data_IF_458521320215
#
_entry.id   IF_458521320215
#
_cell.length_a   1.000
_cell.length_b   1.000
_cell.length_c   1.000
_cell.angle_alpha   90.00
_cell.angle_beta   90.00
_cell.angle_gamma   90.00
#
_symmetry.space_group_name_H-M   'P 1'
#
loop_
_entity.id
_entity.type
_entity.pdbx_description
1 polymer ?
#
# COMPACT_ATOMS: atom_id res chain seq x y z
N UNK A 1 20.53 -12.94 -11.70
CA UNK A 1 20.99 -11.98 -13.39
C UNK A 1 22.21 -12.06 -12.97
N UNK A 2 22.96 -10.93 -12.68
CA UNK A 2 24.44 -10.47 -12.56
C UNK A 2 25.28 -12.22 -12.12
N UNK A 3 25.02 -12.28 -11.28
CA UNK A 3 25.65 -13.94 -10.76
C UNK A 3 25.38 -15.39 -11.90
N UNK A 4 23.96 -15.29 -12.93
CA UNK A 4 24.12 -15.95 -13.81
C UNK A 4 24.10 -15.48 -15.17
N UNK A 5 24.98 -14.41 -15.06
CA UNK A 5 25.80 -13.75 -16.18
C UNK A 5 25.36 -12.95 -17.43
N UNK A 6 24.21 -12.63 -16.95
CA UNK A 6 22.78 -11.62 -17.22
C UNK A 6 22.48 -10.89 -17.02
N UNK A 7 22.62 -9.84 -17.94
CA UNK A 7 22.46 -8.18 -17.51
C UNK A 7 21.28 -7.17 -18.38
N UNK A 8 20.17 -6.56 -17.59
CA UNK A 8 19.39 -6.32 -18.28
C UNK A 8 19.13 -4.43 -18.23
N UNK A 9 19.89 -4.04 -17.15
CA UNK A 9 19.67 -2.46 -16.86
C UNK A 9 20.51 -1.94 -17.75
N UNK A 10 19.96 -0.99 -18.66
CA UNK A 10 20.15 -0.52 -19.41
C UNK A 10 21.87 0.60 -19.35
N UNK A 11 22.61 0.32 -20.17
CA UNK A 11 23.94 1.05 -20.32
C UNK A 11 23.82 2.17 -19.95
N UNK A 12 23.09 2.76 -20.71
CA UNK A 12 22.91 4.38 -20.68
C UNK A 12 23.10 4.48 -19.38
N UNK A 13 21.81 4.05 -18.44
CA UNK A 13 22.43 4.46 -16.93
C UNK A 13 23.34 3.85 -16.29
N UNK A 14 23.65 2.94 -16.19
CA UNK A 14 24.89 2.11 -15.30
C UNK A 14 26.11 3.29 -15.41
N UNK A 15 26.33 3.07 -16.69
CA UNK A 15 27.17 3.98 -17.01
C UNK A 15 27.43 5.33 -16.48
N UNK A 16 26.78 5.54 -16.05
CA UNK A 16 26.63 7.22 -14.68
C UNK A 16 27.20 7.22 -14.13
N UNK A 17 26.74 6.01 -13.30
CA UNK A 17 27.14 6.12 -12.13
C UNK A 17 28.50 5.15 -11.83
N UNK A 18 28.75 3.72 -12.98
CA UNK A 18 29.91 3.26 -12.30
C UNK A 18 31.47 3.70 -13.10
N UNK A 19 32.08 4.19 -12.47
CA UNK A 19 33.23 4.69 -12.04
C UNK A 19 34.14 3.83 -13.54
N UNK A 20 34.07 2.64 -13.26
CA UNK A 20 34.74 1.87 -14.40
C UNK A 20 34.25 1.46 -15.25
N UNK A 21 33.08 1.78 -15.53
CA UNK A 21 32.35 1.92 -16.97
C UNK A 21 31.71 -0.03 -16.98
N UNK A 22 31.78 -0.79 -16.29
CA UNK A 22 31.17 -1.89 -16.04
C UNK A 22 29.79 -2.37 -15.26
N UNK A 23 29.00 -3.04 -15.34
CA UNK A 23 28.13 -3.48 -14.54
C UNK A 23 28.37 -3.60 -12.93
N UNK A 24 29.79 -4.52 -13.11
CA UNK A 24 30.48 -5.20 -11.67
C UNK A 24 30.92 -4.21 -10.89
N UNK A 25 31.01 -3.03 -11.33
CA UNK A 25 31.10 -1.80 -10.25
C UNK A 25 30.38 -2.04 -9.05
N UNK A 26 28.99 -2.69 -9.27
CA UNK A 26 28.16 -2.00 -8.33
C UNK A 26 28.00 -3.85 -7.23
N UNK A 27 29.08 -4.87 -8.16
CA UNK A 27 28.57 -5.57 -6.95
C UNK A 27 29.66 -6.42 -5.83
N UNK A 28 30.79 -5.44 -5.21
CA UNK A 28 30.94 -4.76 -4.23
C UNK A 28 30.65 -3.32 -3.50
N UNK A 29 29.66 -3.89 -2.54
CA UNK A 29 29.43 -2.65 -1.17
C UNK A 29 30.57 -2.15 -0.57
N UNK A 30 31.22 -2.74 -0.09
CA UNK A 30 32.56 -2.21 0.58
C UNK A 30 32.67 -0.92 0.56
N UNK A 31 33.00 -0.28 -0.54
CA UNK A 31 33.22 1.24 -0.97
C UNK A 31 31.85 1.81 -0.17
N UNK A 32 32.41 3.43 0.53
CA UNK A 32 31.26 4.24 0.86
C UNK A 32 30.83 4.50 -0.57
N UNK A 33 32.26 5.09 -0.91
CA UNK A 33 31.79 5.98 -2.47
C UNK A 33 30.41 4.73 -3.70
N UNK A 34 30.78 3.23 -4.06
CA UNK A 34 30.34 2.58 -4.24
C UNK A 34 28.95 2.45 -3.95
N UNK A 35 28.68 2.53 -2.78
CA UNK A 35 27.00 2.41 -2.17
C UNK A 35 26.37 3.50 -2.38
N UNK A 36 26.55 4.38 -2.89
CA UNK A 36 25.87 6.08 -2.86
C UNK A 36 25.39 6.17 -4.32
N UNK A 37 26.94 5.41 -4.96
CA UNK A 37 26.30 5.43 -6.73
C UNK A 37 25.46 4.11 -7.23
N UNK A 38 25.57 3.34 -5.85
CA UNK A 38 24.80 1.63 -6.52
C UNK A 38 23.38 2.50 -5.72
N UNK A 39 22.40 3.59 -5.00
CA UNK A 39 21.60 3.68 -4.74
C UNK A 39 21.19 5.15 -5.81
N UNK A 40 21.94 6.12 -6.20
CA UNK A 40 21.87 6.75 -7.36
C UNK A 40 21.14 5.99 -8.52
N UNK A 41 21.95 4.69 -8.93
CA UNK A 41 21.73 4.20 -10.07
C UNK A 41 20.33 3.61 -10.07
N UNK A 42 20.07 2.65 -9.01
CA UNK A 42 18.71 2.19 -8.58
C UNK A 42 17.20 3.17 -8.24
N UNK A 43 18.31 4.31 -7.85
CA UNK A 43 16.73 5.20 -7.73
C UNK A 43 16.81 6.23 -8.80
N UNK A 44 17.42 5.84 -9.99
CA UNK A 44 17.34 6.84 -11.65
C UNK A 44 16.34 5.60 -11.95
N UNK A 45 16.41 3.66 -12.11
CA UNK A 45 16.22 3.04 -12.77
C UNK A 45 14.85 3.28 -12.25
N UNK A 46 14.16 3.35 -10.53
CA UNK A 46 13.51 3.20 -10.04
C UNK A 46 12.23 4.13 -10.67
N UNK A 47 12.97 5.29 -10.37
CA UNK A 47 12.04 6.83 -11.40
C UNK A 47 11.56 6.48 -12.50
N UNK A 48 12.17 5.80 -13.18
CA UNK A 48 12.21 5.19 -14.73
C UNK A 48 10.76 4.53 -15.02
N UNK A 49 11.19 3.69 -14.23
CA UNK A 49 9.72 2.63 -13.80
C UNK A 49 8.57 3.57 -13.30
N UNK A 50 8.35 4.17 -12.41
CA UNK A 50 7.77 4.87 -12.04
C UNK A 50 6.78 5.51 -13.15
N UNK A 51 7.42 6.23 -13.99
CA UNK A 51 6.91 7.31 -14.91
C UNK A 51 5.86 6.13 -15.58
N UNK A 52 5.90 5.30 -16.07
CA UNK A 52 4.54 4.09 -16.53
C UNK A 52 3.55 4.29 -15.28
N UNK A 53 3.74 4.59 -14.28
CA UNK A 53 2.37 4.65 -13.57
C UNK A 53 0.79 4.85 -13.88
N UNK A 54 1.45 6.19 -14.47
CA UNK A 54 -0.25 6.93 -15.10
C UNK A 54 -0.99 6.13 -16.29
N UNK A 55 -0.04 5.91 -17.11
CA UNK A 55 -0.55 4.54 -17.89
C UNK A 55 -0.93 3.29 -17.89
N UNK A 56 -0.34 2.77 -16.86
CA UNK A 56 -0.85 2.12 -16.53
C UNK A 56 -2.28 1.80 -15.72
N UNK A 57 -2.61 2.55 -14.74
CA UNK A 57 -3.63 3.54 -14.33
C UNK A 57 -4.66 3.82 -15.43
N UNK A 58 -4.49 4.75 -16.37
CA UNK A 58 -5.44 4.69 -18.14
C UNK A 58 -5.82 3.39 -18.41
N UNK A 59 -4.69 2.53 -18.54
CA UNK A 59 -4.89 1.30 -18.87
C UNK A 59 -5.90 0.27 -17.76
N UNK A 60 -5.76 0.03 -16.81
CA UNK A 60 -7.12 -0.60 -15.98
C UNK A 60 -8.15 -0.04 -15.68
N UNK A 61 -8.42 1.51 -15.94
CA UNK A 61 -9.67 2.27 -15.93
C UNK A 61 -10.94 2.08 -17.47
N UNK A 62 -9.43 1.40 -18.46
CA UNK A 62 -10.36 1.11 -19.66
C UNK A 62 -10.91 -0.60 -19.34
N UNK A 63 -10.89 -1.37 -18.31
CA UNK A 63 -11.23 -2.69 -18.37
C UNK A 63 -12.87 -2.91 -17.76
N UNK A 64 -13.53 -3.35 -18.62
CA UNK A 64 -15.00 -3.94 -18.03
C UNK A 64 -15.05 -4.84 -17.19
N UNK A 65 -13.99 -6.03 -18.26
CA UNK A 65 -14.39 -7.29 -17.32
C UNK A 65 -13.71 -7.69 -16.20
N UNK A 66 -14.51 -7.71 -14.91
CA UNK A 66 -13.61 -7.57 -13.38
C UNK A 66 -12.67 -9.00 -13.23
N UNK A 67 -12.66 -10.40 -14.29
CA UNK A 67 -12.10 -11.12 -14.14
C UNK A 67 -10.40 -10.89 -14.86
N UNK A 68 -10.66 -9.84 -15.60
CA UNK A 68 -9.59 -9.50 -16.59
C UNK A 68 -8.93 -8.53 -15.77
N UNK A 69 -9.46 -7.14 -15.63
CA UNK A 69 -9.19 -6.40 -14.55
C UNK A 69 -8.62 -6.83 -13.40
N UNK A 70 -9.00 -7.98 -12.86
CA UNK A 70 -7.92 -8.34 -11.74
C UNK A 70 -6.70 -8.91 -12.09
N UNK A 71 -7.34 -10.29 -13.14
CA UNK A 71 -5.72 -10.79 -13.53
C UNK A 71 -4.48 -9.28 -14.13
N UNK A 72 -5.41 -8.75 -14.37
CA UNK A 72 -4.16 -7.51 -14.98
C UNK A 72 -3.75 -5.76 -13.82
N UNK A 73 -4.99 -5.98 -12.54
CA UNK A 73 -4.19 -5.18 -11.47
C UNK A 73 -3.57 -5.91 -10.63
N UNK A 74 -3.62 -6.91 -10.51
CA UNK A 74 -2.74 -7.83 -9.25
C UNK A 74 -1.20 -7.84 -9.37
N UNK A 75 -0.39 -7.84 -10.53
CA UNK A 75 0.62 -7.68 -10.73
C UNK A 75 1.23 -6.32 -10.70
N UNK A 76 0.14 -5.27 -11.31
CA UNK A 76 0.37 -4.19 -10.88
C UNK A 76 0.73 -3.14 -9.75
N UNK A 77 0.23 -3.71 -8.73
CA UNK A 77 -0.16 -3.15 -7.34
C UNK A 77 1.54 -4.27 -6.55
N UNK A 78 1.43 -5.04 -6.94
CA UNK A 78 2.37 -6.07 -6.30
C UNK A 78 4.00 -5.32 -7.28
N UNK A 79 3.76 -5.10 -8.62
CA UNK A 79 5.27 -3.97 -8.79
C UNK A 79 5.11 -2.96 -8.41
N UNK A 80 4.40 -1.77 -8.14
CA UNK A 80 4.35 -0.96 -7.09
C UNK A 80 5.36 -0.91 -5.99
N UNK A 81 4.63 -1.83 -5.17
CA UNK A 81 4.76 -2.13 -3.89
C UNK A 81 6.27 -2.66 -3.57
N UNK A 82 6.81 -3.55 -4.70
CA UNK A 82 8.05 -3.79 -5.18
C UNK A 82 9.44 -2.47 -5.48
N UNK A 83 8.40 -1.70 -5.86
CA UNK A 83 9.18 -0.11 -6.29
C UNK A 83 9.69 -0.03 -5.33
N UNK A 84 8.42 0.37 -3.97
CA UNK A 84 9.03 1.21 -2.79
C UNK A 84 9.63 0.63 -2.19
N UNK A 85 9.50 -0.62 -2.19
CA UNK A 85 10.93 -1.82 -1.45
C UNK A 85 12.19 -1.61 -1.62
N UNK A 86 12.40 -1.33 -3.34
CA UNK A 86 13.98 -1.12 -4.04
C UNK A 86 14.28 0.12 -3.59
N UNK A 87 13.06 0.93 -3.87
CA UNK A 87 13.87 2.79 -4.11
C UNK A 87 14.71 2.99 -2.65
N UNK A 88 15.77 3.68 -2.73
CA UNK A 88 16.53 3.49 -1.67
C UNK A 88 17.31 2.44 -0.95
N UNK A 89 17.48 1.13 -1.45
CA UNK A 89 17.57 0.13 -0.68
C UNK A 89 18.88 -0.42 -1.43
N UNK A 90 19.50 -0.38 -0.26
CA UNK A 90 21.13 -1.56 -0.80
C UNK A 90 20.98 -2.66 -0.74
N UNK A 91 19.88 -3.55 -0.66
CA UNK A 91 19.67 -5.13 -0.32
C UNK A 91 19.18 -5.43 -1.73
N UNK A 92 19.33 -4.42 -2.28
CA UNK A 92 19.51 -5.34 -3.86
C UNK A 92 20.46 -5.51 -4.62
N UNK A 93 21.78 -5.12 -3.94
CA UNK A 93 23.27 -6.10 -4.15
C UNK A 93 23.47 -6.82 -3.55
N UNK A 94 22.78 -6.91 -2.44
CA UNK A 94 23.20 -7.90 -1.36
C UNK A 94 22.65 -9.62 -1.55
N UNK A 95 21.49 -8.88 -2.04
CA UNK A 95 20.78 -10.29 -1.71
C UNK A 95 19.29 -10.11 -2.69
N UNK A 96 18.04 -11.00 -2.09
CA UNK A 96 16.88 -10.83 -3.28
C UNK A 96 15.65 -10.11 -2.44
N UNK A 97 15.86 -8.81 -2.81
CA UNK A 97 14.70 -7.86 -1.80
C UNK A 97 12.93 -8.45 -2.72
N UNK A 98 12.27 -9.18 -1.80
CA UNK A 98 11.10 -9.30 -1.84
C UNK A 98 9.92 -8.84 -0.75
N UNK A 99 8.81 -8.49 -1.45
CA UNK A 99 7.70 -8.23 -0.53
C UNK A 99 7.20 -9.42 0.58
N UNK A 100 6.30 -9.23 1.66
CA UNK A 100 6.35 -10.53 2.38
C UNK A 100 4.61 -11.37 1.57
N UNK A 101 4.60 -12.34 1.74
CA UNK A 101 3.81 -13.76 1.36
C UNK A 101 2.20 -12.43 2.36
N UNK A 102 2.45 -11.75 3.91
CA UNK A 102 1.02 -11.56 4.31
C UNK A 102 0.79 -9.80 3.61
N UNK A 103 1.77 -9.54 3.04
CA UNK A 103 1.54 -7.88 2.67
C UNK A 103 0.86 -8.19 0.75
N UNK A 104 1.51 -9.44 0.09
CA UNK A 104 1.17 -9.75 -1.23
C UNK A 104 -0.95 -10.61 -0.85
N UNK A 105 -1.02 -11.04 0.00
CA UNK A 105 -2.28 -11.50 0.20
C UNK A 105 -3.34 -10.41 0.47
N UNK A 106 -2.50 -8.97 1.07
CA UNK A 106 -3.14 -8.41 1.53
C UNK A 106 -3.73 -7.48 0.25
N UNK A 107 -2.30 -7.22 -0.83
CA UNK A 107 -2.47 -6.51 -1.90
C UNK A 107 -3.61 -7.23 -2.86
N UNK A 108 -3.80 -8.30 -3.13
CA UNK A 108 -4.55 -9.17 -3.70
C UNK A 108 -5.51 -9.12 -3.64
N UNK A 109 -6.13 -9.14 -2.00
CA UNK A 109 -7.64 -8.91 -1.93
C UNK A 109 -8.15 -7.18 -2.05
N UNK A 110 -6.97 -6.09 -2.57
CA UNK A 110 -7.44 -4.79 -2.19
C UNK A 110 -7.28 -4.73 -4.14
N UNK A 111 -8.02 -5.05 -5.15
CA UNK A 111 -7.92 -5.43 -6.31
C UNK A 111 -9.50 -5.18 -7.10
N UNK A 112 -10.38 -5.29 -6.37
CA UNK A 112 -11.26 -5.25 -6.49
C UNK A 112 -12.40 -4.81 -7.36
N UNK A 113 -11.73 -3.26 -7.24
CA UNK A 113 -11.92 -2.05 -7.85
C UNK A 113 -10.93 -0.86 -8.21
N UNK A 114 -11.21 -0.14 -9.32
CA UNK A 114 -10.15 0.91 -9.72
C UNK A 114 -9.62 1.84 -8.54
N UNK A 115 -10.77 1.96 -7.76
CA UNK A 115 -10.63 2.57 -6.27
C UNK A 115 -9.61 2.09 -5.40
N UNK A 116 -9.78 0.85 -5.43
CA UNK A 116 -8.98 0.12 -4.61
C UNK A 116 -7.12 0.40 -4.98
N UNK A 117 -7.15 0.25 -6.01
CA UNK A 117 -5.97 0.08 -6.73
C UNK A 117 -5.48 1.76 -6.89
N UNK A 118 -6.61 2.56 -7.20
CA UNK A 118 -5.94 3.77 -6.76
C UNK A 118 -5.30 4.34 -4.85
N UNK A 119 -5.48 3.59 -4.40
CA UNK A 119 -5.66 4.13 -2.86
C UNK A 119 -3.98 2.85 -2.26
N UNK A 120 -3.67 1.85 -3.41
CA UNK A 120 -2.63 1.36 -3.36
C UNK A 120 -1.09 1.92 -3.92
N UNK A 121 -1.67 2.33 -5.08
CA UNK A 121 -0.87 3.45 -5.72
C UNK A 121 -0.17 4.64 -5.21
N UNK A 122 -1.64 5.19 -4.12
CA UNK A 122 -1.77 6.58 -3.65
C UNK A 122 -0.64 5.93 -2.51
N UNK A 123 -0.14 4.92 -2.18
CA UNK A 123 -0.06 4.63 -0.59
C UNK A 123 1.85 4.29 -0.91
N UNK A 124 1.84 3.67 -1.98
CA UNK A 124 3.04 3.59 -2.08
C UNK A 124 4.04 4.65 -2.80
N UNK A 125 3.17 5.48 -3.84
CA UNK A 125 3.59 6.71 -4.30
C UNK A 125 4.06 7.73 -3.52
N UNK A 126 3.05 7.67 -2.12
CA UNK A 126 3.57 8.82 -1.55
C UNK A 126 4.63 8.24 -0.47
N UNK A 127 4.70 7.64 -0.07
CA UNK A 127 5.86 6.21 1.06
C UNK A 127 7.20 6.58 0.24
N UNK A 128 7.13 6.25 -0.98
CA UNK A 128 8.05 6.60 -2.10
C UNK A 128 8.72 7.83 -2.09
N UNK A 129 7.84 9.54 -2.37
CA UNK A 129 8.05 10.79 -1.79
C UNK A 129 8.66 10.95 -0.67
N UNK A 130 8.31 10.39 0.45
CA UNK A 130 8.61 10.92 1.82
C UNK A 130 9.77 10.32 1.79
N UNK A 131 10.45 9.27 1.70
CA UNK A 131 11.26 8.79 1.89
C UNK A 131 12.66 9.84 0.87
N UNK A 132 12.04 9.82 0.05
CA UNK A 132 12.52 10.84 -1.18
C UNK A 132 13.36 12.19 -0.88
N UNK A 133 12.21 12.68 0.00
CA UNK A 133 12.26 13.86 1.05
C UNK A 133 13.26 13.67 1.77
N UNK A 134 13.27 12.95 2.91
CA UNK A 134 14.17 12.41 4.18
C UNK A 134 15.18 12.18 3.90
N UNK A 135 15.44 11.83 2.77
CA UNK A 135 16.83 11.78 2.12
C UNK A 135 17.57 13.10 1.69
N UNK A 136 16.97 13.73 1.16
CA UNK A 136 17.20 15.15 0.72
C UNK A 136 17.83 15.88 1.96
N UNK A 137 16.40 15.54 2.61
CA UNK A 137 16.88 16.52 4.08
C UNK A 137 18.16 15.94 4.82
N UNK A 138 18.76 14.63 4.29
CA UNK A 138 20.22 14.18 4.99
C UNK A 138 21.11 14.51 4.31
N UNK A 139 21.08 15.36 3.54
CA UNK A 139 21.92 15.67 1.94
C UNK A 139 22.62 14.67 1.38
N UNK A 140 21.88 13.57 1.02
CA UNK A 140 21.78 12.66 0.04
C UNK A 140 21.36 13.12 -1.33
N UNK A 141 22.88 13.21 -2.26
CA UNK A 141 23.07 13.36 -3.14
C UNK A 141 22.04 11.96 -3.98
N UNK A 142 21.27 12.47 -5.13
CA UNK A 142 20.36 12.32 -5.78
C UNK A 142 19.97 12.39 -7.36
N UNK A 143 21.26 12.31 -8.27
CA UNK A 143 20.86 13.07 -9.48
C UNK A 143 19.15 13.20 -9.89
N UNK A 144 18.36 11.52 -9.49
CA UNK A 144 17.46 11.74 -10.24
C UNK A 144 16.06 12.44 -9.24
N UNK A 145 16.35 12.65 -8.33
CA UNK A 145 15.21 13.05 -7.02
C UNK A 145 14.68 14.37 -7.52
N UNK A 146 14.44 15.35 -8.13
CA UNK A 146 13.51 15.88 -8.85
C UNK A 146 12.82 15.52 -9.93
N UNK A 147 13.06 14.16 -11.06
CA UNK A 147 11.87 13.62 -11.81
C UNK A 147 11.51 12.89 -10.88
N UNK A 148 11.89 12.37 -9.48
CA UNK A 148 10.78 11.01 -8.46
C UNK A 148 9.88 11.82 -7.93
N UNK A 149 10.48 13.14 -7.38
CA UNK A 149 9.48 13.92 -6.85
C UNK A 149 8.15 14.65 -7.58
N UNK A 150 8.55 14.61 -8.84
CA UNK A 150 7.48 15.19 -10.06
C UNK A 150 6.81 13.82 -10.16
N UNK A 151 6.88 12.91 -10.45
CA UNK A 151 6.52 11.71 -10.71
C UNK A 151 5.56 10.88 -9.56
N UNK A 152 6.02 10.80 -8.49
CA UNK A 152 5.23 10.78 -7.43
C UNK A 152 3.77 11.57 -6.47
N UNK A 153 3.99 12.75 -6.80
CA UNK A 153 3.27 14.13 -6.94
C UNK A 153 2.05 13.33 -8.08
N UNK A 154 2.50 13.33 -9.34
CA UNK A 154 1.48 13.24 -10.34
C UNK A 154 0.81 11.76 -9.77
N UNK A 155 1.49 11.15 -9.68
CA UNK A 155 0.70 9.58 -9.00
C UNK A 155 -0.12 9.37 -7.98
N UNK A 156 0.27 10.45 -6.81
CA UNK A 156 -0.70 11.11 -5.93
C UNK A 156 -2.01 11.70 -6.05
N UNK A 157 -1.40 12.72 -6.75
CA UNK A 157 -2.62 13.59 -7.20
C UNK A 157 -3.67 13.21 -8.31
N UNK A 158 -3.58 11.77 -9.46
CA UNK A 158 -4.29 11.36 -9.85
C UNK A 158 -5.45 10.31 -9.02
N UNK A 159 -4.59 9.66 -8.04
CA UNK A 159 -4.92 8.70 -7.13
C UNK A 159 -5.86 9.38 -5.80
N UNK A 160 -5.41 10.54 -5.94
CA UNK A 160 -6.11 11.15 -4.18
C UNK A 160 -7.65 10.92 -4.13
N UNK A 161 -8.22 11.49 -5.37
CA UNK A 161 -9.59 11.30 -4.74
C UNK A 161 -10.44 9.82 -4.57
N UNK A 162 -9.84 9.09 -5.08
CA UNK A 162 -9.97 7.24 -4.82
C UNK A 162 -9.72 6.92 -2.82
N UNK A 163 -8.60 7.86 -2.62
CA UNK A 163 -7.85 7.58 -1.31
C UNK A 163 -8.41 8.05 -0.75
N UNK A 164 -9.41 9.68 -0.77
CA UNK A 164 -9.91 10.06 -0.05
C UNK A 164 -11.05 9.60 0.00
N UNK A 165 -11.77 8.75 -0.74
CA UNK A 165 -13.08 8.04 -0.26
C UNK A 165 -12.83 6.98 0.17
N UNK A 166 -11.48 5.84 -0.31
CA UNK A 166 -11.57 4.67 0.61
C UNK A 166 -11.10 5.08 2.29
N UNK A 167 -10.40 5.89 2.46
CA UNK A 167 -10.02 6.53 4.03
C UNK A 167 -11.22 7.13 4.55
N UNK A 168 -12.62 7.49 4.22
CA UNK A 168 -13.79 7.84 5.06
C UNK A 168 -14.10 6.71 4.83
N UNK A 169 -14.09 6.13 4.00
CA UNK A 169 -15.29 4.42 4.72
C UNK A 169 -14.56 3.35 5.41
N UNK A 170 -13.26 3.85 5.33
CA UNK A 170 -11.85 3.10 6.12
C UNK A 170 -12.28 3.48 7.66
N UNK A 171 -12.99 4.63 8.02
CA UNK A 171 -12.68 5.95 9.29
C UNK A 171 -13.99 5.47 9.95
N UNK A 172 -14.95 5.81 9.09
CA UNK A 172 -16.39 5.89 9.23
C UNK A 172 -16.76 5.10 10.78
N UNK A 173 -16.45 3.66 10.84
CA UNK A 173 -17.26 2.83 12.02
C UNK A 173 -15.85 3.06 12.86
N UNK A 174 -15.21 3.63 13.06
CA UNK A 174 -14.33 4.20 14.02
C UNK A 174 -14.81 5.40 14.44
N UNK A 175 -15.56 6.25 13.77
CA UNK A 175 -15.94 7.81 14.31
C UNK A 175 -17.44 7.43 14.76
N UNK A 176 -18.28 6.40 14.47
CA UNK A 176 -19.71 6.18 14.35
C UNK A 176 -19.39 5.61 15.99
N UNK A 177 -18.03 5.04 16.42
CA UNK A 177 -17.96 4.28 17.66
C UNK A 177 -17.80 5.36 18.56
N UNK A 178 -16.66 6.40 18.39
CA UNK A 178 -16.11 7.43 19.42
C UNK A 178 -17.48 8.29 19.61
N UNK A 179 -18.48 8.36 18.28
CA UNK A 179 -19.44 9.37 18.44
C UNK A 179 -20.18 8.79 19.63
N UNK A 180 -20.58 7.64 19.60
CA UNK A 180 -21.43 6.89 20.57
C UNK A 180 -20.77 6.83 21.68
N UNK A 181 -19.53 6.77 22.34
CA UNK A 181 -19.19 6.79 23.24
C UNK A 181 -19.12 8.11 24.01
N UNK A 182 -18.84 8.85 23.28
CA UNK A 182 -18.68 10.59 23.63
C UNK A 182 -20.07 11.21 23.98
N UNK A 183 -20.75 10.54 23.35
CA UNK A 183 -22.58 10.44 23.56
C UNK A 183 -23.10 9.83 24.79
N UNK A 184 -22.60 8.77 25.54
CA UNK A 184 -22.79 7.86 26.51
C UNK A 184 -21.71 8.64 27.96
N UNK A 185 -20.71 9.08 27.79
CA UNK A 185 -20.21 10.08 28.52
C UNK A 185 -20.52 11.18 28.52
N UNK A 186 -21.31 12.07 27.54
CA UNK A 186 -21.87 13.54 28.03
C UNK A 186 -23.26 13.12 29.05
N UNK A 187 -23.88 12.09 28.62
CA UNK A 187 -25.10 11.27 28.82
C UNK A 187 -24.91 11.20 30.14
N UNK A 188 -23.55 10.50 30.50
CA UNK A 188 -23.36 10.05 32.23
C UNK A 188 -23.54 11.30 33.27
N UNK A 189 -22.34 11.89 32.39
CA UNK A 189 -22.37 13.23 33.43
C UNK A 189 -23.25 14.02 33.81
N UNK A 190 -24.14 14.24 32.33
CA UNK A 190 -25.29 14.77 32.10
C UNK A 190 -26.54 14.78 34.07
N UNK A 191 -26.92 13.24 33.81
CA UNK A 191 -27.70 12.16 34.52
C UNK A 191 -27.11 11.76 35.97
N UNK A 192 -26.00 11.47 36.51
CA UNK A 192 -25.47 10.77 37.35
C UNK A 192 -25.67 11.89 38.59
N UNK A 193 -25.33 13.62 37.90
CA UNK A 193 -25.88 14.52 39.31
C UNK A 193 -27.11 14.41 39.50
N UNK A 194 -27.76 14.15 38.95
CA UNK A 194 -29.20 14.20 38.96
C UNK A 194 -30.18 12.59 40.02
N UNK A 195 -29.49 11.75 40.02
CA UNK A 195 -29.77 10.43 40.52
C UNK A 195 -29.47 10.00 41.98
N UNK A 196 -29.67 11.00 42.92
CA UNK A 196 -29.35 10.48 44.56
C UNK A 196 -30.57 9.68 45.19
N UNK A 197 -31.09 9.37 43.70
CA UNK A 197 -31.87 7.34 44.09
C UNK A 197 -31.65 6.66 43.43
N UNK A 198 -30.69 5.72 43.47
CA UNK A 198 -30.83 4.85 42.40
C UNK A 198 -31.49 4.30 41.76
N UNK A 199 -32.30 4.26 40.11
CA UNK A 199 -33.41 3.43 39.58
C UNK A 199 -33.45 2.06 39.70
N UNK A 200 -34.09 1.10 40.19
CA UNK A 200 -34.09 -0.02 39.60
C UNK A 200 -34.50 -0.21 37.70
N UNK A 201 -33.09 -0.81 37.83
CA UNK A 201 -33.38 -1.44 36.54
C UNK A 201 -34.20 -1.88 36.13
N UNK A 202 -35.21 -1.94 35.34
CA UNK A 202 -35.93 -3.02 34.28
C UNK A 202 -35.44 -4.36 33.91
N UNK A 203 -35.70 -5.16 34.06
CA UNK A 203 -35.08 -6.69 33.50
C UNK A 203 -34.65 -6.47 32.13
N UNK A 204 -35.73 -5.65 31.57
CA UNK A 204 -35.71 -6.11 29.84
C UNK A 204 -34.74 -4.92 29.23
N UNK A 205 -33.56 -4.16 30.48
CA UNK A 205 -32.65 -3.44 29.99
C UNK A 205 -31.47 -4.26 29.99
N UNK A 206 -31.66 -4.87 31.00
CA UNK A 206 -30.27 -6.21 30.67
C UNK A 206 -29.71 -6.25 29.77
N UNK A 207 -31.31 -6.93 28.44
CA UNK A 207 -31.10 -7.65 27.17
C UNK A 207 -31.12 -6.67 26.37
N UNK A 208 -31.21 -5.42 26.53
CA UNK A 208 -30.86 -4.46 25.32
C UNK A 208 -29.54 -3.78 25.67
N UNK A 209 -28.77 -4.40 26.55
CA UNK A 209 -27.12 -4.13 26.52
C UNK A 209 -26.28 -4.94 26.38
N UNK A 210 -26.66 -6.04 26.51
CA UNK A 210 -26.35 -7.82 25.97
C UNK A 210 -26.34 -7.45 24.64
N UNK A 211 -27.66 -7.70 24.33
CA UNK A 211 -27.93 -6.99 22.64
C UNK A 211 -26.54 -5.97 21.96
N UNK A 212 -26.43 -5.24 22.74
CA UNK A 212 -25.62 -3.59 22.07
C UNK A 212 -23.94 -4.48 22.26
N UNK A 213 -23.79 -5.06 23.22
CA UNK A 213 -22.07 -5.78 23.28
C UNK A 213 -22.16 -6.51 21.98
N UNK A 214 -23.31 -7.38 21.90
CA UNK A 214 -23.13 -8.57 20.91
C UNK A 214 -23.16 -8.14 19.55
N UNK A 215 -23.53 -6.76 19.16
CA UNK A 215 -23.66 -6.03 18.27
C UNK A 215 -22.56 -5.27 17.74
N UNK A 216 -21.44 -4.46 18.94
CA UNK A 216 -20.13 -4.44 18.93
C UNK A 216 -18.83 -5.33 18.15
N UNK A 217 -19.26 -6.86 18.68
CA UNK A 217 -18.45 -7.58 18.58
C UNK A 217 -19.01 -8.47 17.28
N UNK A 218 -20.38 -8.44 16.85
CA UNK A 218 -20.22 -9.21 14.87
C UNK A 218 -20.33 -7.76 14.48
N UNK A 219 -20.15 -7.19 14.49
CA UNK A 219 -20.35 -6.12 13.24
C UNK A 219 -19.49 -5.72 12.31
N UNK A 220 -18.10 -5.76 12.77
CA UNK A 220 -16.71 -6.42 12.09
C UNK A 220 -16.57 -7.51 10.98
N UNK A 221 -17.91 -8.77 11.62
CA UNK A 221 -17.61 -10.15 10.74
C UNK A 221 -19.12 -9.83 9.60
N UNK A 222 -20.33 -9.15 10.04
CA UNK A 222 -21.41 -9.27 9.22
C UNK A 222 -21.35 -8.17 8.45
N UNK A 223 -20.54 -6.91 8.28
CA UNK A 223 -20.30 -5.99 6.93
C UNK A 223 -19.12 -6.29 6.14
N UNK A 224 -18.16 -8.02 6.59
CA UNK A 224 -17.33 -8.77 5.75
C UNK A 224 -17.91 -9.51 5.29
N UNK A 225 -19.27 -10.10 5.63
CA UNK A 225 -19.86 -11.24 5.11
C UNK A 225 -20.47 -10.56 3.81
N UNK A 226 -21.57 -9.36 3.88
CA UNK A 226 -22.18 -8.91 2.98
C UNK A 226 -21.81 -8.47 1.75
N UNK A 227 -20.49 -8.06 1.90
CA UNK A 227 -19.70 -7.89 0.31
C UNK A 227 -19.05 -9.11 -0.26
N UNK A 228 -19.67 -9.90 0.12
CA UNK A 228 -19.05 -11.87 -0.17
C UNK A 228 -19.68 -12.37 -0.93
N UNK A 229 -21.27 -11.70 -1.82
CA UNK A 229 -22.49 -12.86 -2.05
C UNK A 229 -21.93 -12.59 -3.50
N UNK A 230 -21.86 -13.64 -4.84
CA UNK A 230 -21.58 -13.28 -6.10
C UNK A 230 -20.63 -14.85 -6.82
N UNK A 231 -21.15 -15.84 -7.08
CA UNK A 231 -20.08 -16.46 -8.05
C UNK A 231 -19.98 -17.62 -7.41
N UNK A 232 -20.53 -18.79 -7.32
CA UNK A 232 -19.14 -20.09 -7.47
C UNK A 232 -19.32 -20.43 -9.19
N UNK A 233 -18.51 -20.73 -9.33
CA UNK A 233 -17.70 -21.72 -10.79
C UNK A 233 -16.56 -21.64 -10.70
N UNK A 234 -16.13 -22.86 -10.91
CA UNK A 234 -14.88 -23.38 -10.21
C UNK A 234 -13.62 -22.90 -10.57
N UNK A 235 -12.88 -21.91 -9.73
CA UNK A 235 -11.33 -21.65 -9.53
C UNK A 235 -10.58 -22.14 -8.45
N UNK A 236 -9.50 -23.05 -9.30
CA UNK A 236 -8.76 -23.59 -8.22
C UNK A 236 -7.70 -22.75 -7.02
N UNK A 237 -7.52 -23.15 -6.18
CA UNK A 237 -7.54 -23.28 -4.58
C UNK A 237 -5.83 -22.03 -5.18
N UNK A 238 -5.87 -20.78 -4.42
CA UNK A 238 -4.99 -19.58 -4.71
C UNK A 238 -3.10 -20.08 -4.28
N UNK A 239 -3.25 -21.42 -3.57
CA UNK A 239 -2.12 -22.32 -3.57
C UNK A 239 -1.46 -23.14 -4.42
N UNK A 240 -2.12 -22.86 -5.91
CA UNK A 240 -1.55 -23.42 -7.21
C UNK A 240 -0.68 -22.33 -7.62
N UNK A 241 -0.92 -21.32 -7.95
CA UNK A 241 -0.57 -19.79 -8.57
C UNK A 241 0.72 -19.36 -8.06
N UNK A 242 0.70 -19.81 -6.77
CA UNK A 242 2.26 -19.68 -6.22
C UNK A 242 3.26 -20.12 -6.44
N UNK A 243 3.14 -21.17 -6.91
CA UNK A 243 3.99 -21.99 -7.58
C UNK A 243 4.66 -21.78 -8.94
N UNK A 244 4.07 -20.64 -9.55
CA UNK A 244 4.76 -20.42 -10.76
C UNK A 244 5.12 -18.80 -11.05
N UNK A 245 5.76 -18.89 -9.78
CA UNK A 245 6.67 -17.20 -9.47
C UNK A 245 7.75 -16.90 -9.06
#
# INVERSE_FOLDING_TARGET
>A
DYVDGRAFWPQTVWKKHSKTGDLGYFTDQTDAEVRTQSLACVNELVTDALELAPDCLAYLSKLQCYEVFKFCAIPQVMAIATLEKVYSNLDVFTGVVKIRKGLSCKLIRMTNSLDEVHEVFYQFAHTVLRRAMANQRKGVHDPSLQRTIRICNTICEHTEVAHKKQRRVRQLPTMLAAGVLGGYGIYKRMIEPSMEKAPVVPSSWTHAASVAAATYVLTPLVLKASSGGGGSSGLKPASEILKQQ
#
